data_IF_259615953567
#
_entry.id   IF_259615953567
#
_cell.length_a   1.000
_cell.length_b   1.000
_cell.length_c   1.000
_cell.angle_alpha   90.00
_cell.angle_beta   90.00
_cell.angle_gamma   90.00
#
_symmetry.space_group_name_H-M   'P 1'
#
loop_
_entity.id
_entity.type
_entity.pdbx_description
1 polymer ?
#
# COMPACT_ATOMS: atom_id res chain seq x y z
N UNK A 1 -0.66 10.29 5.68
CA UNK A 1 -1.30 10.41 4.44
C UNK A 1 0.31 11.60 3.69
N UNK A 2 0.38 11.03 2.53
CA UNK A 2 1.34 11.50 1.65
C UNK A 2 0.44 12.70 0.88
N UNK A 3 -0.05 13.98 1.74
CA UNK A 3 -0.59 14.67 1.19
C UNK A 3 -0.08 15.84 0.39
N UNK A 4 1.58 16.15 0.48
CA UNK A 4 2.18 16.87 -0.31
C UNK A 4 2.31 16.53 -1.38
N UNK A 5 2.69 15.23 -1.34
CA UNK A 5 2.92 14.16 -2.94
C UNK A 5 1.41 14.21 -3.78
N UNK A 6 -0.28 14.74 -3.31
CA UNK A 6 -1.02 14.64 -4.13
C UNK A 6 -0.60 15.31 -5.75
N UNK A 7 -1.11 13.95 -6.99
CA UNK A 7 -0.87 14.50 -8.14
C UNK A 7 -0.83 15.70 -8.29
N UNK A 8 -2.15 15.90 -8.15
CA UNK A 8 -2.65 18.26 -7.88
C UNK A 8 -1.64 18.63 -7.55
N UNK A 9 -0.86 18.43 -6.38
CA UNK A 9 0.26 19.54 -5.73
C UNK A 9 1.33 19.00 -6.34
N UNK A 10 2.16 18.24 -6.65
CA UNK A 10 3.10 18.09 -7.87
C UNK A 10 3.01 18.77 -9.17
N UNK A 11 2.12 18.78 -9.83
CA UNK A 11 1.82 19.60 -10.23
C UNK A 11 1.38 20.88 -10.53
N UNK A 12 1.35 21.25 -9.07
CA UNK A 12 0.89 22.73 -8.98
C UNK A 12 1.97 23.79 -8.78
N UNK A 13 3.20 23.43 -7.76
CA UNK A 13 4.19 24.35 -7.70
C UNK A 13 5.39 23.80 -7.75
N UNK A 14 5.39 22.73 -7.80
CA UNK A 14 6.88 22.04 -7.93
C UNK A 14 7.23 21.79 -9.83
N UNK A 15 6.32 21.92 -10.98
CA UNK A 15 6.52 22.45 -12.57
C UNK A 15 6.53 24.07 -12.28
N UNK A 16 6.06 24.90 -11.60
CA UNK A 16 6.32 26.25 -11.59
C UNK A 16 7.41 26.69 -11.20
N UNK A 17 7.99 26.42 -10.44
CA UNK A 17 9.11 26.88 -10.08
C UNK A 17 10.60 26.51 -10.68
N UNK A 18 10.58 27.26 -12.02
CA UNK A 18 12.18 27.23 -12.48
C UNK A 18 13.47 26.67 -12.41
N UNK A 19 13.56 27.22 -11.08
CA UNK A 19 15.22 27.12 -10.31
C UNK A 19 14.89 25.42 -9.75
N UNK A 20 13.79 24.85 -9.27
CA UNK A 20 13.44 23.67 -9.16
C UNK A 20 14.16 22.31 -9.76
N UNK A 21 15.26 21.42 -9.61
CA UNK A 21 15.85 20.62 -10.08
C UNK A 21 14.38 19.49 -11.03
N UNK A 22 14.50 19.57 -11.89
CA UNK A 22 13.56 18.26 -12.85
C UNK A 22 13.41 17.03 -11.94
N UNK A 23 15.12 16.88 -11.76
CA UNK A 23 15.14 15.33 -11.02
C UNK A 23 13.90 15.22 -9.76
N UNK A 24 13.61 16.02 -9.32
CA UNK A 24 12.44 16.26 -7.95
C UNK A 24 11.42 16.09 -8.59
N UNK A 25 10.74 17.00 -9.57
CA UNK A 25 9.65 16.18 -10.22
C UNK A 25 9.20 15.13 -10.88
N UNK A 26 10.30 14.10 -11.14
CA UNK A 26 10.19 12.97 -11.74
C UNK A 26 10.49 12.11 -10.61
N UNK A 27 11.19 12.28 -9.33
CA UNK A 27 11.22 11.45 -8.21
C UNK A 27 10.30 11.51 -7.57
N UNK A 28 9.40 12.44 -7.46
CA UNK A 28 8.00 13.06 -6.58
C UNK A 28 6.78 12.08 -7.21
N UNK A 29 6.98 12.29 -9.26
CA UNK A 29 6.16 12.02 -10.06
C UNK A 29 5.85 10.13 -9.86
N UNK A 30 7.13 9.45 -9.34
CA UNK A 30 7.55 8.49 -9.07
C UNK A 30 6.82 7.63 -7.46
N UNK A 31 7.47 8.28 -6.65
CA UNK A 31 6.72 8.37 -5.38
C UNK A 31 5.40 8.42 -5.20
N UNK A 32 4.88 9.41 -5.98
CA UNK A 32 3.52 9.28 -5.90
C UNK A 32 2.90 7.86 -6.56
N UNK A 33 3.41 7.44 -7.26
CA UNK A 33 3.09 6.28 -8.03
C UNK A 33 3.24 5.00 -7.44
N UNK A 34 4.37 5.03 -6.65
CA UNK A 34 4.40 3.87 -5.30
C UNK A 34 3.28 3.86 -4.26
N UNK A 35 3.65 4.89 -3.91
CA UNK A 35 2.37 5.44 -2.84
C UNK A 35 0.72 5.47 -3.21
N UNK A 36 0.52 5.12 -4.48
CA UNK A 36 -0.98 5.01 -4.75
C UNK A 36 -0.54 3.84 -4.80
N UNK A 37 0.26 2.88 -5.36
CA UNK A 37 -0.33 1.19 -5.81
C UNK A 37 0.30 0.62 -4.41
N UNK A 38 1.14 0.88 -3.33
CA UNK A 38 0.80 0.72 -1.66
C UNK A 38 -0.28 0.25 -1.40
N UNK A 39 -1.37 1.62 -1.35
CA UNK A 39 -2.80 1.95 -0.72
C UNK A 39 -3.14 1.24 -0.99
N UNK A 40 -3.45 0.91 -3.11
CA UNK A 40 -4.22 -0.04 -3.42
C UNK A 40 -4.03 -1.49 -2.90
N UNK A 41 -2.47 -2.07 -2.76
CA UNK A 41 -2.80 -3.06 -2.65
C UNK A 41 -3.03 -3.27 -0.93
N UNK A 42 -2.72 -2.15 0.33
CA UNK A 42 -3.49 -2.19 1.51
C UNK A 42 -5.20 -2.91 1.16
N UNK A 43 -5.77 -1.78 0.64
CA UNK A 43 -6.61 -2.02 0.32
C UNK A 43 -7.64 -3.60 0.19
N UNK A 44 -6.94 -3.98 -0.80
CA UNK A 44 -6.91 -5.20 -1.51
C UNK A 44 -6.86 -6.24 -0.48
N UNK A 45 -5.04 -6.04 0.45
CA UNK A 45 -5.29 -7.38 1.27
C UNK A 45 -6.09 -7.33 2.26
N UNK A 46 -6.51 -6.07 2.90
CA UNK A 46 -7.30 -6.17 3.95
C UNK A 46 -9.29 -6.44 3.57
N UNK A 47 -9.55 -6.64 2.14
CA UNK A 47 -10.23 -7.02 1.22
C UNK A 47 -10.53 -8.72 1.52
N UNK A 48 -9.45 -8.53 1.11
CA UNK A 48 -9.16 -10.37 0.85
C UNK A 48 -8.72 -10.96 2.39
N UNK A 49 -8.25 -10.72 3.34
CA UNK A 49 -8.60 -11.28 4.99
C UNK A 49 -9.35 -11.19 5.39
N UNK A 50 -10.72 -9.49 5.47
CA UNK A 50 -11.69 -10.17 5.78
C UNK A 50 -12.77 -10.91 5.70
N UNK A 51 -12.25 -11.86 3.94
CA UNK A 51 -13.66 -12.24 3.32
C UNK A 51 -13.05 -13.77 3.88
N UNK A 52 -11.90 -13.91 4.03
CA UNK A 52 -11.48 -15.04 4.37
C UNK A 52 -11.92 -15.93 5.73
N UNK A 53 -12.92 -17.19 5.67
CA UNK A 53 -12.51 -17.88 6.87
C UNK A 53 -14.10 -17.20 7.92
N UNK A 54 -15.11 -16.81 7.09
CA UNK A 54 -16.40 -16.61 7.29
C UNK A 54 -16.93 -17.59 7.40
N UNK A 55 -18.22 -17.58 7.89
CA UNK A 55 -19.05 -18.92 8.30
C UNK A 55 -20.08 -18.55 6.73
N UNK A 56 -20.17 -17.03 6.34
CA UNK A 56 -20.36 -16.40 5.03
C UNK A 56 -19.86 -16.75 3.71
N UNK A 57 -18.62 -17.30 3.66
CA UNK A 57 -17.64 -17.28 2.98
C UNK A 57 -18.55 -18.76 1.82
N UNK A 58 -18.15 -18.98 1.21
CA UNK A 58 -18.76 -20.27 0.26
C UNK A 58 -18.58 -21.57 1.00
N UNK A 59 -17.66 -21.63 1.24
CA UNK A 59 -17.00 -23.18 2.35
C UNK A 59 -18.20 -22.80 3.48
N UNK A 60 -17.89 -22.43 4.35
CA UNK A 60 -18.96 -22.50 5.36
C UNK A 60 -20.56 -22.84 4.92
N UNK A 61 -21.22 -21.80 3.91
CA UNK A 61 -21.93 -22.09 3.22
C UNK A 61 -22.49 -23.54 2.87
N UNK A 62 -21.33 -24.09 2.34
CA UNK A 62 -21.45 -25.23 1.23
C UNK A 62 -21.61 -26.30 2.39
N UNK A 63 -20.51 -26.10 3.88
CA UNK A 63 -20.86 -27.52 4.54
C UNK A 63 -21.99 -27.32 5.29
N UNK A 64 -22.67 -26.16 5.72
CA UNK A 64 -24.16 -26.28 6.18
C UNK A 64 -25.01 -26.81 5.31
N UNK A 65 -24.99 -26.50 3.73
CA UNK A 65 -25.85 -26.86 2.64
C UNK A 65 -25.74 -28.41 2.73
N UNK A 66 -24.35 -29.23 2.36
CA UNK A 66 -24.26 -30.26 2.93
C UNK A 66 -24.65 -31.07 3.66
N UNK A 67 -24.78 -30.67 5.35
CA UNK A 67 -25.50 -31.06 6.35
C UNK A 67 -27.00 -30.93 6.82
N UNK A 68 -27.38 -29.66 5.90
CA UNK A 68 -28.99 -29.69 5.81
C UNK A 68 -29.31 -30.91 4.62
N UNK A 69 -29.13 -31.38 3.72
CA UNK A 69 -29.25 -32.12 2.64
C UNK A 69 -29.06 -33.20 3.16
N UNK A 70 -28.11 -33.42 3.84
CA UNK A 70 -27.94 -34.96 4.87
C UNK A 70 -29.17 -35.30 5.62
N UNK A 71 -29.21 -33.98 6.76
CA UNK A 71 -30.62 -34.02 7.59
C UNK A 71 -32.05 -34.78 7.09
N UNK A 72 -31.81 -34.36 5.78
CA UNK A 72 -33.33 -34.74 4.68
C UNK A 72 -33.10 -36.49 4.15
N UNK A 73 -32.21 -37.17 4.63
CA UNK A 73 -31.48 -38.39 3.77
C UNK A 73 -31.99 -39.57 4.65
N UNK A 74 -32.82 -40.50 4.27
CA UNK A 74 -33.70 -41.68 4.47
C UNK A 74 -32.62 -42.90 4.75
N UNK A 75 -31.26 -42.55 4.22
CA UNK A 75 -30.23 -43.94 3.56
C UNK A 75 -29.28 -43.55 4.52
N UNK A 76 -28.96 -44.45 5.37
CA UNK A 76 -27.69 -44.56 6.47
C UNK A 76 -26.04 -44.23 5.31
N UNK A 77 -26.61 -45.26 4.63
CA UNK A 77 -24.75 -45.63 3.75
C UNK A 77 -24.24 -44.27 2.71
N UNK A 78 -25.19 -43.34 2.70
CA UNK A 78 -24.92 -41.80 1.76
C UNK A 78 -24.54 -40.78 3.14
N UNK A 79 -25.44 -41.06 4.28
CA UNK A 79 -24.71 -40.09 5.39
C UNK A 79 -23.45 -39.70 5.25
N UNK A 80 -22.56 -41.01 5.83
CA UNK A 80 -21.14 -41.15 5.94
C UNK A 80 -20.57 -40.13 4.64
N UNK A 81 -20.66 -40.03 3.70
CA UNK A 81 -19.71 -39.76 2.77
C UNK A 81 -20.45 -38.03 2.75
N UNK A 82 -21.54 -37.48 3.02
CA UNK A 82 -21.89 -36.05 3.32
C UNK A 82 -20.85 -36.06 4.15
N UNK A 83 -21.18 -35.97 5.57
CA UNK A 83 -20.68 -36.04 6.98
C UNK A 83 -18.88 -35.99 5.97
N UNK A 84 -18.47 -36.68 5.80
CA UNK A 84 -16.85 -36.38 5.19
C UNK A 84 -16.85 -34.85 3.77
N UNK A 85 -17.73 -34.60 3.28
CA UNK A 85 -17.79 -33.58 2.57
C UNK A 85 -18.21 -32.61 2.61
N UNK A 86 -18.75 -32.49 4.18
CA UNK A 86 -18.61 -31.28 5.16
C UNK A 86 -18.04 -30.86 5.57
N UNK A 87 -17.43 -32.12 6.66
CA UNK A 87 -15.92 -31.22 6.89
C UNK A 87 -14.82 -31.31 6.08
N UNK A 88 -14.64 -31.87 5.28
CA UNK A 88 -13.56 -31.10 4.27
C UNK A 88 -13.78 -29.28 3.83
N UNK A 89 -15.11 -29.11 4.07
CA UNK A 89 -15.51 -27.74 3.42
C UNK A 89 -14.86 -26.87 4.58
N UNK A 90 -15.56 -27.36 5.84
CA UNK A 90 -15.19 -26.59 7.21
C UNK A 90 -13.48 -26.41 7.45
N UNK A 91 -13.00 -27.91 7.05
CA UNK A 91 -11.10 -27.86 6.84
C UNK A 91 -10.68 -26.85 5.28
N UNK A 92 -11.37 -26.74 4.52
CA UNK A 92 -11.49 -25.79 3.94
C UNK A 92 -11.59 -23.74 4.34
N UNK A 93 -12.43 -23.99 4.91
CA UNK A 93 -12.64 -22.75 5.59
C UNK A 93 -11.56 -22.30 6.81
N UNK A 94 -11.06 -23.56 7.40
CA UNK A 94 -10.41 -22.99 8.38
C UNK A 94 -8.85 -22.67 7.55
N UNK A 95 -8.46 -23.48 6.61
CA UNK A 95 -7.10 -23.08 5.90
C UNK A 95 -7.44 -21.86 5.29
N UNK A 96 -8.74 -21.70 4.83
CA UNK A 96 -8.43 -19.98 4.22
C UNK A 96 -8.72 -18.53 5.50
N UNK A 97 -9.44 -19.02 6.14
CA UNK A 97 -8.93 -18.07 7.35
C UNK A 97 -7.65 -17.81 7.82
N UNK A 98 -7.10 -19.22 7.60
CA UNK A 98 -5.01 -18.98 8.69
C UNK A 98 -4.47 -18.62 6.80
N UNK A 99 -5.15 -18.54 6.06
CA UNK A 99 -4.57 -17.79 4.75
C UNK A 99 -4.41 -16.35 4.86
N UNK A 100 -6.12 -16.19 5.17
CA UNK A 100 -6.08 -14.37 5.58
C UNK A 100 -5.29 -13.90 6.55
N UNK A 101 -5.26 -14.61 7.58
CA UNK A 101 -4.28 -14.18 8.74
C UNK A 101 -2.74 -14.02 8.65
N UNK A 102 -2.18 -14.77 7.66
CA UNK A 102 -0.78 -14.89 7.28
C UNK A 102 -0.44 -13.81 6.34
N UNK A 103 -1.78 -13.13 5.78
CA UNK A 103 -1.31 -11.95 4.38
C UNK A 103 -1.26 -11.35 5.51
N UNK A 104 -2.30 -11.62 6.51
CA UNK A 104 -2.60 -9.74 7.30
C UNK A 104 -1.13 -9.47 8.22
N UNK A 105 -0.62 -10.75 8.72
CA UNK A 105 0.70 -10.64 9.48
C UNK A 105 1.67 -10.28 8.65
N UNK A 106 2.04 -11.12 7.55
CA UNK A 106 2.86 -11.14 6.65
C UNK A 106 3.27 -9.81 5.63
N UNK A 107 2.04 -9.55 4.86
CA UNK A 107 2.00 -8.66 3.92
C UNK A 107 1.33 -6.98 4.62
N UNK A 108 0.15 -6.93 5.03
CA UNK A 108 -0.47 -6.29 5.62
C UNK A 108 0.52 -5.03 6.79
N UNK A 109 0.62 -5.49 7.70
CA UNK A 109 1.60 -4.87 8.89
C UNK A 109 2.83 -4.19 7.84
N UNK A 110 3.68 -4.96 6.85
CA UNK A 110 4.75 -4.31 6.34
C UNK A 110 4.14 -2.90 5.49
N UNK A 111 3.54 -3.07 5.40
CA UNK A 111 3.02 -2.12 3.78
C UNK A 111 2.49 -0.85 5.19
N UNK A 112 1.89 -1.15 6.04
CA UNK A 112 0.99 -0.05 7.05
C UNK A 112 2.14 0.68 7.62
N UNK A 113 3.06 -0.32 7.97
CA UNK A 113 4.86 0.39 9.17
C UNK A 113 5.03 0.71 7.74
N UNK A 114 5.68 0.96 6.04
CA UNK A 114 5.89 1.38 5.19
C UNK A 114 4.94 2.88 4.85
N UNK A 115 3.80 3.08 5.06
CA UNK A 115 3.23 4.01 5.20
C UNK A 115 3.29 4.90 5.71
N UNK A 116 3.53 4.34 7.20
CA UNK A 116 3.28 5.47 8.16
C UNK A 116 4.68 6.21 8.75
N UNK A 117 6.11 5.09 8.32
CA UNK A 117 7.23 5.81 8.78
C UNK A 117 8.03 6.69 7.23
N UNK A 118 8.02 6.02 5.90
CA UNK A 118 8.30 6.31 5.10
C UNK A 118 7.39 7.44 4.07
N UNK A 119 6.11 7.72 4.70
CA UNK A 119 5.28 8.46 3.77
C UNK A 119 5.57 9.70 4.55
N UNK A 120 5.62 9.77 5.71
CA UNK A 120 6.22 11.14 6.80
C UNK A 120 6.95 11.66 6.53
N UNK A 121 8.11 11.16 6.37
CA UNK A 121 9.79 11.65 5.93
C UNK A 121 9.43 12.23 4.95
N UNK A 122 8.81 11.60 3.51
CA UNK A 122 8.60 12.38 2.23
C UNK A 122 7.73 13.52 2.36
N UNK A 123 7.14 13.44 2.96
CA UNK A 123 5.43 14.40 3.31
C UNK A 123 6.08 15.53 3.98
N UNK A 124 6.78 15.54 4.76
CA UNK A 124 7.60 16.55 5.76
C UNK A 124 8.52 17.12 5.08
N UNK A 125 9.35 16.66 4.52
CA UNK A 125 10.41 16.86 3.16
C UNK A 125 10.10 17.79 2.20
N UNK A 126 8.77 17.86 1.28
CA UNK A 126 8.33 18.08 0.42
C UNK A 126 7.78 19.43 0.58
N UNK A 127 6.92 19.16 2.21
CA UNK A 127 6.25 20.68 2.80
C UNK A 127 7.21 21.77 3.14
N UNK A 128 8.12 21.21 2.96
CA UNK A 128 9.25 22.09 3.63
C UNK A 128 9.74 22.84 2.16
N UNK A 129 10.43 22.07 0.99
CA UNK A 129 10.41 22.17 -0.19
C UNK A 129 9.40 23.67 -0.48
N UNK A 130 7.94 22.74 -0.48
CA UNK A 130 7.23 23.66 -1.11
C UNK A 130 6.67 25.66 -0.43
N UNK A 131 7.30 25.05 0.28
CA UNK A 131 7.11 26.57 1.88
C UNK A 131 8.50 27.70 1.06
N UNK A 132 9.57 26.68 0.84
CA UNK A 132 10.68 27.76 -0.09
C UNK A 132 10.51 28.11 -1.11
N UNK A 133 9.77 27.30 -2.11
CA UNK A 133 9.18 27.29 -3.66
C UNK A 133 7.92 29.07 -3.01
N UNK A 134 7.70 28.94 -2.54
CA UNK A 134 6.81 30.16 -2.32
C UNK A 134 7.39 31.58 -1.85
N UNK A 135 8.20 31.10 -0.51
CA UNK A 135 9.09 32.04 0.11
C UNK A 135 10.24 32.82 -1.06
N UNK A 136 10.76 32.33 -2.11
CA UNK A 136 11.16 32.32 -3.37
C UNK A 136 10.52 33.14 -4.04
N UNK A 137 9.23 33.00 -4.22
CA UNK A 137 8.19 33.51 -5.39
C UNK A 137 8.15 35.03 -4.86
N UNK A 138 7.84 34.92 -3.35
CA UNK A 138 7.25 36.02 -2.78
C UNK A 138 8.30 37.50 -2.38
N UNK A 139 9.54 36.38 -2.44
CA UNK A 139 11.18 37.27 -2.63
C UNK A 139 11.04 38.14 -3.81
N UNK A 140 11.35 37.71 -4.85
CA UNK A 140 11.33 37.81 -6.17
C UNK A 140 10.55 38.92 -6.31
N UNK A 141 9.08 39.07 -5.80
CA UNK A 141 7.80 39.98 -5.85
C UNK A 141 8.34 41.26 -5.33
N UNK A 142 8.97 40.96 -4.10
CA UNK A 142 9.64 42.07 -3.31
C UNK A 142 10.75 42.77 -4.28
N UNK A 143 11.63 41.99 -4.46
CA UNK A 143 12.97 42.25 -5.15
C UNK A 143 12.57 43.51 -6.53
N UNK A 144 11.46 43.12 -6.88
CA UNK A 144 10.77 43.60 -8.36
C UNK A 144 10.56 45.07 -8.37
N UNK A 145 10.11 45.27 -6.94
CA UNK A 145 9.91 47.10 -6.76
C UNK A 145 10.57 47.66 -5.32
N UNK A 146 11.58 46.54 -4.76
CA UNK A 146 13.29 47.15 -4.14
C UNK A 146 14.12 46.33 -4.06
N UNK A 147 14.99 46.94 -5.20
CA UNK A 147 16.63 45.94 -5.26
C UNK A 147 17.75 46.13 -4.08
N UNK A 148 17.20 46.36 -3.07
CA UNK A 148 17.55 46.33 -1.86
C UNK A 148 17.29 45.24 -0.96
N UNK A 149 16.23 44.64 -1.45
CA UNK A 149 15.60 43.23 -1.16
C UNK A 149 16.27 41.99 -1.71
N UNK A 150 17.42 42.16 -2.72
CA UNK A 150 17.53 40.96 -3.47
C UNK A 150 18.67 39.95 -2.81
N UNK A 151 18.90 40.09 -1.40
CA UNK A 151 19.40 39.06 -0.81
C UNK A 151 18.39 38.04 0.26
N UNK A 152 17.60 38.70 0.02
CA UNK A 152 15.71 37.58 0.11
C UNK A 152 16.29 36.24 -0.37
N UNK A 153 16.35 37.22 -2.27
CA UNK A 153 16.05 36.34 -3.42
C UNK A 153 17.35 35.21 -2.89
N UNK A 154 18.68 35.75 -2.98
CA UNK A 154 19.50 34.98 -2.84
C UNK A 154 19.58 34.27 -1.05
N UNK A 155 19.01 34.40 -0.82
CA UNK A 155 19.15 33.46 0.42
C UNK A 155 17.78 32.21 0.48
N UNK A 156 16.62 32.95 0.00
CA UNK A 156 15.98 32.02 -0.65
C UNK A 156 16.23 30.64 -1.78
N UNK A 157 17.48 31.19 -2.44
CA UNK A 157 17.68 30.40 -3.89
C UNK A 157 18.92 29.02 -3.07
N UNK A 158 19.36 29.70 -2.10
CA UNK A 158 20.40 29.07 -1.45
C UNK A 158 19.81 27.62 -0.36
N UNK A 159 18.64 28.22 0.21
CA UNK A 159 17.67 27.52 1.18
C UNK A 159 17.13 26.17 0.08
N UNK A 160 16.72 26.92 -1.58
CA UNK A 160 15.96 25.80 -2.52
C UNK A 160 16.67 25.10 -2.65
N UNK A 161 18.50 25.19 -3.15
CA UNK A 161 19.56 24.56 -3.27
C UNK A 161 19.36 23.30 -2.14
N UNK A 162 19.84 23.75 -0.70
CA UNK A 162 19.70 22.55 -0.38
C UNK A 162 18.31 22.00 -0.11
N UNK A 163 17.33 22.35 0.44
CA UNK A 163 16.24 21.31 0.45
C UNK A 163 15.78 20.59 -1.01
N UNK A 164 16.24 20.92 -2.00
CA UNK A 164 16.66 20.51 -3.47
C UNK A 164 17.13 19.23 -3.19
N UNK A 165 18.29 19.10 -2.92
CA UNK A 165 19.10 18.00 -2.83
C UNK A 165 18.64 17.22 -1.02
N UNK A 166 18.25 17.32 -0.29
CA UNK A 166 17.69 16.93 1.30
C UNK A 166 16.84 15.98 0.03
N UNK A 167 15.52 16.40 -0.74
CA UNK A 167 14.44 15.47 -0.61
C UNK A 167 14.64 15.06 -1.89
N UNK A 168 16.00 15.34 -2.70
CA UNK A 168 16.28 13.97 -3.69
C UNK A 168 16.70 12.77 -2.71
N UNK A 169 17.43 12.77 -1.78
CA UNK A 169 17.77 12.02 -0.72
C UNK A 169 16.76 11.04 -0.49
N UNK A 170 15.62 11.73 0.22
CA UNK A 170 14.38 11.15 0.56
C UNK A 170 14.01 10.67 -0.32
N UNK A 171 13.77 11.17 -1.47
CA UNK A 171 12.66 10.85 -2.58
C UNK A 171 13.58 8.92 -2.76
N UNK A 172 14.71 9.16 -3.28
CA UNK A 172 15.51 8.35 -3.27
C UNK A 172 15.50 7.07 -2.65
N UNK A 173 15.69 7.33 -1.55
CA UNK A 173 15.46 6.56 -0.54
C UNK A 173 14.11 5.57 -0.08
N UNK A 174 12.69 6.47 -0.33
CA UNK A 174 11.64 6.14 -0.52
C UNK A 174 11.20 5.26 -1.77
N UNK A 175 11.87 5.50 -3.32
CA UNK A 175 11.26 4.73 -4.24
C UNK A 175 12.14 3.17 -4.08
N UNK A 176 13.56 3.59 -3.69
CA UNK A 176 14.28 2.23 -3.28
C UNK A 176 13.42 1.22 -2.62
N UNK A 177 12.63 1.93 -1.22
CA UNK A 177 12.49 0.94 -0.28
C UNK A 177 10.58 0.42 -1.02
N UNK A 178 10.12 1.47 -1.66
CA UNK A 178 9.05 1.27 -2.43
C UNK A 178 9.40 -0.25 -3.08
N UNK A 179 10.18 -0.27 -3.70
CA UNK A 179 10.27 -1.28 -4.95
C UNK A 179 10.64 -2.55 -4.20
N UNK A 180 11.36 -2.12 -3.29
CA UNK A 180 11.67 -3.77 -1.66
C UNK A 180 10.49 -4.55 -1.41
N UNK A 181 9.89 -2.98 -0.84
CA UNK A 181 8.99 -3.48 -0.01
C UNK A 181 7.74 -4.39 -0.99
N UNK A 182 7.37 -3.84 -2.37
CA UNK A 182 6.25 -4.42 -3.17
C UNK A 182 6.66 -5.48 -3.87
N UNK A 183 8.43 -5.86 -3.94
CA UNK A 183 8.81 -7.40 -3.83
C UNK A 183 8.39 -8.43 -2.75
N UNK A 184 8.76 -7.69 -1.89
CA UNK A 184 8.88 -8.60 -0.53
C UNK A 184 7.19 -9.02 -0.13
N UNK A 185 6.29 -8.19 -0.64
CA UNK A 185 5.12 -8.51 -0.38
C UNK A 185 4.49 -9.15 -1.01
N UNK A 186 5.14 -9.00 -2.48
CA UNK A 186 4.55 -10.20 -3.54
C UNK A 186 4.92 -11.72 -3.63
N UNK A 187 6.31 -11.79 -2.80
CA UNK A 187 7.01 -12.84 -2.59
C UNK A 187 6.15 -13.48 -1.60
N UNK A 188 6.14 -12.28 -0.09
CA UNK A 188 4.96 -13.36 0.38
C UNK A 188 3.57 -13.97 0.56
N UNK A 189 2.62 -12.80 -0.24
CA UNK A 189 1.47 -13.38 -1.10
C UNK A 189 2.01 -14.32 -1.42
N UNK A 190 2.97 -14.80 -2.24
CA UNK A 190 2.69 -16.13 -3.28
C UNK A 190 2.74 -17.29 -2.52
N UNK A 191 4.18 -17.01 -1.36
CA UNK A 191 4.48 -18.10 -0.82
C UNK A 191 3.44 -18.43 0.23
N UNK A 192 2.68 -17.79 0.95
CA UNK A 192 1.26 -17.94 1.20
C UNK A 192 0.18 -18.78 0.68
N UNK A 193 -0.24 -18.12 -0.74
CA UNK A 193 -0.64 -18.86 -1.35
C UNK A 193 -0.98 -19.69 -1.95
N UNK A 194 0.46 -20.12 -2.04
CA UNK A 194 0.98 -21.55 -2.09
C UNK A 194 0.88 -22.45 -1.40
N UNK A 195 1.09 -22.73 0.11
CA UNK A 195 0.69 -22.91 1.22
C UNK A 195 -0.57 -22.66 1.19
N UNK A 196 -1.58 -22.17 1.03
CA UNK A 196 -2.94 -22.27 1.50
C UNK A 196 -3.66 -23.67 0.29
N UNK A 197 -3.04 -23.64 -0.95
CA UNK A 197 -2.99 -24.54 -2.15
C UNK A 197 -2.72 -25.92 -1.64
N UNK A 198 -1.92 -26.10 -1.24
CA UNK A 198 -1.15 -27.47 -1.05
C UNK A 198 -1.50 -27.70 0.14
N UNK A 199 -2.27 -27.33 1.10
CA UNK A 199 -3.19 -27.66 2.24
C UNK A 199 -4.50 -27.82 1.57
N UNK A 200 -5.14 -27.12 0.83
CA UNK A 200 -6.34 -27.35 0.05
C UNK A 200 -6.34 -28.86 -0.56
N UNK A 201 -5.23 -28.56 -1.46
CA UNK A 201 -4.96 -30.18 -2.12
C UNK A 201 -5.13 -31.52 -1.46
N UNK A 202 -4.40 -31.08 -0.34
CA UNK A 202 -5.02 -32.36 0.83
C UNK A 202 -5.84 -32.84 1.16
N UNK A 203 -6.97 -31.52 1.31
CA UNK A 203 -8.61 -31.63 1.60
C UNK A 203 -9.35 -31.76 0.67
N UNK A 204 -9.13 -31.76 -0.06
CA UNK A 204 -9.90 -32.29 -1.23
C UNK A 204 -9.61 -33.58 -2.06
N UNK A 205 -8.46 -34.18 -1.95
CA UNK A 205 -8.12 -35.70 -1.89
C UNK A 205 -8.76 -37.13 -0.94
N UNK A 206 -9.73 -36.51 -0.11
CA UNK A 206 -10.19 -37.35 0.61
C UNK A 206 -11.64 -38.42 0.15
#
# INVERSE_FOLDING_TARGET
MLSALSRDRVNKWLKKTPDLDDKVVEMSNEATTYHDQITKLVNAIQKQAKDCGSEKHPFGKAANGIRNYKDGMVTKSLAGKYDKMAEAMDKLMEANAEFGRKISSGCLSKCLSFRDVDCRDVDQQMKQLAKVCKDLESNRKKAEKDQNKNYLVDASLESLKKLTEDSLITLEKFNKASVVLLNATSSEYKKQLEAYNAEAAKIINF
#
